data_IF_618328579197
#
_entry.id   IF_618328579197
#
_cell.length_a   1.000
_cell.length_b   1.000
_cell.length_c   1.000
_cell.angle_alpha   90.00
_cell.angle_beta   90.00
_cell.angle_gamma   90.00
#
_symmetry.space_group_name_H-M   'P 1'
#
loop_
_entity.id
_entity.type
_entity.pdbx_description
1 polymer ?
#
# COMPACT_ATOMS: atom_id res chain seq x y z
N UNK A 1 11.47 6.09 1.97
CA UNK A 1 11.38 6.83 3.34
C UNK A 1 12.93 6.64 3.79
N UNK A 2 13.56 7.31 4.33
CA UNK A 2 14.96 7.21 4.98
C UNK A 2 14.38 6.16 5.83
N UNK A 3 15.52 4.77 6.57
CA UNK A 3 15.38 3.91 7.34
C UNK A 3 14.91 4.20 8.79
N UNK A 4 15.39 5.42 8.95
CA UNK A 4 14.82 6.31 10.02
C UNK A 4 13.65 6.54 10.13
N UNK A 5 12.76 7.25 9.24
CA UNK A 5 12.00 7.86 8.98
C UNK A 5 10.80 6.72 8.71
N UNK A 6 10.56 5.85 8.10
CA UNK A 6 10.09 4.66 8.51
C UNK A 6 10.30 3.90 9.60
N UNK A 7 11.03 3.90 10.80
CA UNK A 7 11.29 2.70 12.11
C UNK A 7 9.92 4.07 12.84
N UNK A 8 9.96 5.52 13.12
CA UNK A 8 9.35 6.61 13.05
C UNK A 8 8.07 5.99 13.11
N UNK A 9 7.44 5.82 12.05
CA UNK A 9 6.33 6.13 10.93
C UNK A 9 5.52 4.47 11.85
N UNK A 10 6.79 3.67 12.05
CA UNK A 10 6.43 2.04 12.86
C UNK A 10 5.66 2.40 13.99
N UNK A 11 6.99 2.91 15.16
CA UNK A 11 6.41 2.76 16.38
C UNK A 11 5.34 4.03 16.21
N UNK A 12 4.78 4.74 15.98
CA UNK A 12 3.59 5.55 15.96
C UNK A 12 2.94 4.90 15.02
N UNK A 13 2.64 4.17 14.65
CA UNK A 13 1.39 3.12 14.00
C UNK A 13 1.41 1.83 15.38
N UNK A 14 2.40 1.29 15.98
CA UNK A 14 2.09 0.66 17.60
C UNK A 14 1.24 1.61 18.27
N UNK A 15 2.00 2.94 18.27
CA UNK A 15 1.28 3.70 19.64
C UNK A 15 -0.33 4.46 19.58
N UNK A 16 -0.29 4.31 17.86
CA UNK A 16 -1.88 4.53 17.33
C UNK A 16 -2.96 3.42 17.73
N UNK A 17 -2.34 1.89 17.25
CA UNK A 17 -2.95 0.71 17.73
C UNK A 17 -3.19 0.45 19.12
N UNK A 18 -2.19 0.94 20.24
CA UNK A 18 -2.72 0.86 21.69
C UNK A 18 -3.41 1.71 21.95
N UNK A 19 -3.89 3.00 21.50
CA UNK A 19 -4.60 3.77 21.69
C UNK A 19 -5.93 3.67 20.97
N UNK A 20 -6.11 2.96 20.04
CA UNK A 20 -7.20 3.62 19.07
C UNK A 20 -7.88 2.06 18.90
N UNK A 21 -9.52 1.61 18.80
CA UNK A 21 -9.40 0.53 18.00
C UNK A 21 -9.08 0.51 16.16
N UNK A 22 -9.44 1.32 15.70
CA UNK A 22 -9.32 1.92 14.30
C UNK A 22 -7.92 2.76 13.94
N UNK A 23 -6.99 2.50 13.19
CA UNK A 23 -5.86 3.28 12.30
C UNK A 23 -6.61 3.27 10.61
N UNK A 24 -6.34 4.64 10.74
CA UNK A 24 -6.04 4.52 8.96
C UNK A 24 -5.27 5.02 9.04
N UNK A 25 -3.77 3.83 7.69
CA UNK A 25 -2.77 4.81 6.96
C UNK A 25 -3.53 5.02 5.51
N UNK A 26 -2.76 6.45 5.58
CA UNK A 26 -3.28 7.68 4.24
C UNK A 26 -2.58 7.37 3.68
N UNK A 27 -2.35 7.78 2.15
CA UNK A 27 -1.35 7.92 1.01
C UNK A 27 -1.65 7.61 -0.31
N UNK A 28 -0.95 7.91 -1.39
CA UNK A 28 -0.93 7.24 -2.28
C UNK A 28 -0.29 5.66 -2.68
N UNK A 29 -0.17 5.29 -4.17
CA UNK A 29 -0.08 3.78 -4.18
C UNK A 29 1.66 3.79 -3.94
N UNK A 30 2.28 2.91 -3.66
CA UNK A 30 3.79 2.78 -3.48
C UNK A 30 4.63 3.85 -2.13
N UNK A 31 3.62 4.84 -1.21
CA UNK A 31 4.08 5.16 -0.18
C UNK A 31 4.68 3.90 0.78
N UNK A 32 4.51 2.91 0.91
CA UNK A 32 5.10 2.11 2.05
C UNK A 32 3.89 1.24 2.81
N UNK A 33 2.78 2.22 2.90
CA UNK A 33 1.64 1.41 3.81
C UNK A 33 1.67 0.14 3.90
N UNK A 34 1.41 -0.91 2.87
CA UNK A 34 1.40 -1.85 3.52
C UNK A 34 2.58 -2.57 4.21
N UNK A 35 4.17 -2.04 3.84
CA UNK A 35 5.20 -2.33 4.02
C UNK A 35 5.35 -2.26 5.98
N UNK A 36 4.59 -0.92 5.96
CA UNK A 36 4.59 -0.27 7.74
C UNK A 36 3.89 -1.72 8.26
N UNK A 37 2.66 -2.17 7.86
CA UNK A 37 1.91 -3.16 8.70
C UNK A 37 3.02 -4.30 8.88
N UNK A 38 3.65 -4.87 7.65
CA UNK A 38 4.38 -5.99 7.46
C UNK A 38 5.82 -5.70 8.61
N UNK A 39 6.17 -4.61 8.41
CA UNK A 39 7.22 -4.55 9.32
C UNK A 39 6.84 -4.31 10.98
N UNK A 40 5.71 -3.60 11.07
CA UNK A 40 5.76 -3.82 12.76
C UNK A 40 4.98 -5.04 13.26
N UNK A 41 4.32 -5.80 12.42
CA UNK A 41 3.94 -7.25 12.67
C UNK A 41 4.97 -8.23 13.10
N UNK A 42 6.18 -8.12 12.06
CA UNK A 42 7.38 -8.72 12.06
C UNK A 42 8.02 -8.37 13.35
N UNK A 43 8.11 -6.99 13.73
CA UNK A 43 8.65 -6.86 14.90
C UNK A 43 8.08 -7.19 16.23
N UNK A 44 6.66 -6.99 15.88
CA UNK A 44 5.89 -7.74 17.09
C UNK A 44 6.06 -9.38 17.61
N UNK A 45 6.37 -10.37 16.10
CA UNK A 45 6.08 -11.66 16.41
C UNK A 45 7.60 -11.91 17.27
N UNK A 46 8.81 -10.97 17.13
CA UNK A 46 10.35 -11.52 17.32
C UNK A 46 9.88 -10.65 18.67
N UNK A 47 9.24 -10.01 19.30
CA UNK A 47 9.44 -9.31 20.44
C UNK A 47 8.41 -10.64 21.07
N UNK A 48 7.98 -11.58 20.99
CA UNK A 48 7.55 -12.76 21.25
C UNK A 48 5.79 -12.42 20.98
N UNK A 49 5.12 -11.53 20.41
CA UNK A 49 3.54 -11.46 20.25
C UNK A 49 2.57 -12.18 19.08
N UNK A 50 2.00 -12.91 19.82
CA UNK A 50 1.19 -13.39 18.58
C UNK A 50 0.27 -12.67 17.95
N UNK A 51 0.62 -12.77 16.44
CA UNK A 51 -0.46 -11.34 15.93
C UNK A 51 -1.07 -12.20 14.64
N UNK A 52 -2.46 -12.10 14.90
CA UNK A 52 -3.21 -12.74 13.63
C UNK A 52 -3.76 -11.49 12.60
N UNK A 53 -3.84 -12.07 11.29
CA UNK A 53 -4.08 -11.08 10.41
C UNK A 53 -5.14 -11.19 9.72
N UNK A 54 -6.14 -10.86 9.30
CA UNK A 54 -7.55 -10.83 8.24
C UNK A 54 -7.49 -10.29 7.56
N UNK A 55 -7.15 -10.06 6.09
CA UNK A 55 -7.52 -9.52 4.89
C UNK A 55 -8.11 -9.11 4.22
N UNK A 56 -8.96 -7.67 3.81
CA UNK A 56 -9.61 -8.16 3.05
C UNK A 56 -9.72 -6.58 2.00
N UNK A 57 -10.39 -6.46 0.78
CA UNK A 57 -10.73 -5.62 0.60
C UNK A 57 -12.41 -5.09 0.20
N UNK A 58 -12.68 -4.07 0.64
CA UNK A 58 -14.22 -4.30 1.29
C UNK A 58 -15.07 -3.61 -0.86
N UNK A 59 -14.01 -3.09 -1.66
CA UNK A 59 -13.91 -2.43 -2.74
C UNK A 59 -14.36 -3.68 -3.87
N UNK A 60 -13.78 -4.77 -3.67
CA UNK A 60 -13.40 -5.55 -4.39
C UNK A 60 -14.80 -6.63 -4.52
N UNK A 61 -16.05 -6.19 -3.37
CA UNK A 61 -17.06 -7.67 -3.43
C UNK A 61 -18.32 -6.28 -2.88
N UNK A 62 -19.38 -6.73 -3.40
CA UNK A 62 -20.40 -6.38 -2.91
C UNK A 62 -20.84 -6.31 -1.33
N UNK A 63 -21.06 -5.21 -0.98
CA UNK A 63 -21.92 -4.72 0.83
C UNK A 63 -21.96 -6.33 1.06
N UNK A 64 -23.03 -6.90 0.06
CA UNK A 64 -23.52 -8.10 1.28
C UNK A 64 -22.79 -9.51 1.35
N UNK A 65 -22.15 -9.09 0.53
CA UNK A 65 -21.07 -10.38 0.79
C UNK A 65 -20.07 -9.93 1.40
N UNK A 66 -19.67 -8.60 2.13
CA UNK A 66 -19.14 -8.26 2.68
C UNK A 66 -19.12 -8.72 4.36
N UNK A 67 -20.78 -7.45 4.34
CA UNK A 67 -20.97 -7.38 6.00
C UNK A 67 -21.96 -8.99 6.13
N UNK A 68 -22.78 -9.56 4.69
CA UNK A 68 -23.27 -10.66 5.10
C UNK A 68 -25.00 -9.85 4.73
N UNK A 69 -25.86 -11.09 4.45
CA UNK A 69 -26.97 -10.89 4.27
C UNK A 69 -28.13 -11.84 5.20
N UNK A 70 -29.32 -11.85 4.67
CA UNK A 70 -30.51 -12.41 5.20
C UNK A 70 -30.81 -12.64 3.80
N UNK A 71 -31.19 -14.08 3.46
CA UNK A 71 -31.74 -14.75 2.08
C UNK A 71 -33.24 -14.50 2.55
N UNK A 72 -33.56 -13.86 1.19
CA UNK A 72 -35.25 -13.57 1.73
C UNK A 72 -36.32 -14.54 1.30
N UNK A 73 -35.72 -15.78 0.69
CA UNK A 73 -36.78 -16.35 0.57
C UNK A 73 -36.53 -17.91 2.16
N UNK A 74 -35.58 -18.36 2.32
CA UNK A 74 -35.05 -18.94 3.10
C UNK A 74 -35.38 -18.28 4.49
N UNK A 75 -35.40 -16.86 4.63
CA UNK A 75 -34.87 -15.89 5.83
C UNK A 75 -33.55 -16.56 6.89
N UNK A 76 -32.72 -16.94 6.11
CA UNK A 76 -31.25 -17.69 6.83
C UNK A 76 -30.16 -16.22 6.42
N UNK A 77 -29.81 -16.39 7.18
CA UNK A 77 -28.25 -15.59 7.86
C UNK A 77 -27.42 -15.78 6.57
N UNK A 78 -26.49 -15.49 5.95
CA UNK A 78 -25.62 -15.87 5.49
C UNK A 78 -24.36 -14.46 5.78
N UNK A 79 -23.23 -15.31 6.27
CA UNK A 79 -22.21 -14.58 6.73
C UNK A 79 -20.88 -13.96 5.78
N UNK A 80 -21.10 -12.69 5.79
CA UNK A 80 -19.96 -11.71 4.77
C UNK A 80 -18.58 -12.40 5.41
N UNK A 81 -17.77 -11.49 4.46
CA UNK A 81 -16.01 -12.22 5.01
C UNK A 81 -15.64 -10.93 5.70
N UNK A 82 -16.34 -9.94 6.12
CA UNK A 82 -16.02 -9.24 7.48
C UNK A 82 -16.65 -9.97 8.89
N UNK A 83 -18.04 -10.32 8.77
CA UNK A 83 -18.62 -10.71 9.63
C UNK A 83 -17.92 -12.68 10.26
N UNK A 84 -17.71 -13.02 9.16
CA UNK A 84 -16.90 -14.50 9.27
C UNK A 84 -15.62 -13.93 10.00
N UNK A 85 -14.70 -12.90 9.45
CA UNK A 85 -13.40 -12.83 9.99
C UNK A 85 -13.83 -12.00 11.75
N UNK A 86 -14.84 -11.56 11.83
CA UNK A 86 -14.83 -10.81 13.83
C UNK A 86 -15.44 -12.24 14.41
N UNK A 87 -16.05 -13.30 13.64
CA UNK A 87 -16.24 -14.08 14.19
C UNK A 87 -14.86 -15.49 14.43
N UNK A 88 -14.35 -15.60 13.88
CA UNK A 88 -12.92 -15.99 14.03
C UNK A 88 -11.98 -15.23 15.56
N UNK A 89 -11.64 -13.91 15.43
CA UNK A 89 -11.45 -12.98 15.86
C UNK A 89 -11.70 -13.21 17.35
N UNK A 90 -13.42 -13.19 18.09
CA UNK A 90 -13.85 -13.23 18.96
C UNK A 90 -13.62 -14.81 19.82
N UNK A 91 -13.50 -15.56 18.74
CA UNK A 91 -13.13 -16.70 19.72
C UNK A 91 -11.68 -17.28 20.01
N UNK A 92 -10.83 -16.58 19.31
CA UNK A 92 -8.96 -16.09 20.02
C UNK A 92 -9.16 -16.24 21.30
N UNK A 93 -8.00 -16.84 21.75
CA UNK A 93 -7.61 -16.68 23.38
C UNK A 93 -6.97 -15.59 23.68
N UNK A 94 -7.38 -15.43 25.41
CA UNK A 94 -6.71 -14.15 25.22
C UNK A 94 -5.48 -14.25 25.43
N UNK A 95 -4.78 -13.09 25.41
CA UNK A 95 -3.35 -12.64 25.04
C UNK A 95 -2.82 -12.64 23.41
N UNK A 96 -3.76 -12.94 22.68
CA UNK A 96 -3.83 -13.36 21.05
C UNK A 96 -4.61 -11.73 20.65
N UNK A 97 -3.22 -10.66 19.71
CA UNK A 97 -3.77 -9.54 18.78
C UNK A 97 -4.36 -10.19 17.68
N UNK A 98 -5.69 -9.25 17.58
CA UNK A 98 -6.00 -9.35 15.97
C UNK A 98 -5.89 -8.50 15.14
N UNK A 99 -5.62 -8.50 14.36
CA UNK A 99 -5.91 -7.04 12.88
C UNK A 99 -6.64 -7.66 12.25
N UNK A 100 -7.62 -7.04 11.69
CA UNK A 100 -8.50 -7.09 10.71
C UNK A 100 -8.45 -5.51 9.46
N UNK A 101 -7.81 -5.85 8.52
CA UNK A 101 -6.97 -5.20 7.24
C UNK A 101 -7.91 -4.93 6.88
N UNK A 102 -8.55 -4.05 6.21
CA UNK A 102 -9.46 -3.28 5.46
C UNK A 102 -8.01 -2.63 3.89
N UNK A 103 -7.92 -3.59 3.05
CA UNK A 103 -6.78 -2.84 2.13
C UNK A 103 -7.43 -2.30 0.65
N UNK A 104 -8.60 -1.13 0.78
CA UNK A 104 -8.76 -0.35 -0.28
C UNK A 104 -9.52 1.28 0.06
N UNK A 105 -10.18 1.63 -0.85
CA UNK A 105 -10.83 3.05 -0.47
C UNK A 105 -12.11 3.05 0.58
N UNK A 106 -11.85 3.62 1.21
CA UNK A 106 -13.25 4.09 2.14
C UNK A 106 -13.86 4.32 1.60
N UNK A 107 -15.46 3.85 1.29
CA UNK A 107 -16.60 4.58 0.82
C UNK A 107 -17.86 4.53 2.25
N UNK A 108 -18.58 5.62 2.36
CA UNK A 108 -19.66 6.26 3.14
C UNK A 108 -20.39 4.29 3.29
N UNK A 109 -20.69 4.03 2.26
CA UNK A 109 -21.48 2.94 2.47
C UNK A 109 -21.47 1.80 3.09
N UNK A 110 -20.24 1.54 3.24
CA UNK A 110 -19.66 0.36 3.88
C UNK A 110 -19.13 0.51 5.58
N UNK A 111 -18.33 1.45 5.64
CA UNK A 111 -17.68 2.39 6.10
C UNK A 111 -18.72 2.77 7.66
N UNK A 112 -19.90 3.05 7.37
CA UNK A 112 -21.07 3.41 8.62
C UNK A 112 -21.49 2.38 9.26
N UNK A 113 -21.19 0.96 8.84
CA UNK A 113 -21.85 -0.46 9.08
C UNK A 113 -20.56 -0.48 10.68
N UNK A 114 -19.32 0.52 10.29
CA UNK A 114 -18.40 0.20 11.46
C UNK A 114 -18.11 1.35 12.80
N UNK A 115 -18.94 2.28 12.03
CA UNK A 115 -19.16 3.39 13.41
C UNK A 115 -19.22 2.95 14.87
N UNK A 116 -20.16 2.32 14.86
CA UNK A 116 -20.29 1.32 16.62
C UNK A 116 -19.00 0.81 16.94
N UNK A 117 -18.12 -0.11 15.61
CA UNK A 117 -16.82 -0.65 16.18
C UNK A 117 -16.04 0.04 16.51
N UNK A 118 -15.66 1.08 16.02
CA UNK A 118 -15.09 2.22 15.84
C UNK A 118 -15.09 3.55 17.07
N UNK A 119 -16.28 3.08 18.22
CA UNK A 119 -16.78 3.82 19.38
C UNK A 119 -16.73 3.20 20.18
N UNK A 120 -16.64 3.88 21.21
CA UNK A 120 -16.32 3.37 22.65
C UNK A 120 -17.20 1.73 23.02
N UNK A 121 -18.14 1.83 22.26
CA UNK A 121 -19.28 0.39 22.11
C UNK A 121 -18.00 -0.60 22.04
N UNK A 122 -17.33 -0.69 20.96
CA UNK A 122 -16.53 -1.74 20.26
C UNK A 122 -17.73 -2.95 19.76
N UNK A 123 -18.55 -2.26 19.50
CA UNK A 123 -19.95 -2.91 19.00
C UNK A 123 -20.30 -3.45 17.54
N UNK A 124 -19.83 -4.70 16.53
CA UNK A 124 -20.23 -4.92 15.58
C UNK A 124 -21.75 -5.25 15.08
N UNK A 125 -22.85 -4.53 14.80
CA UNK A 125 -24.53 -4.88 14.59
C UNK A 125 -24.55 -5.57 13.37
N UNK A 126 -25.20 -6.55 12.80
CA UNK A 126 -25.30 -7.65 12.08
C UNK A 126 -26.73 -6.72 11.59
N UNK A 127 -27.05 -6.91 10.21
CA UNK A 127 -28.43 -6.48 9.81
C UNK A 127 -29.47 -7.61 10.28
N UNK A 128 -29.01 -9.24 10.72
CA UNK A 128 -29.81 -9.62 11.88
C UNK A 128 -29.96 -9.45 12.93
N UNK A 129 -29.77 -8.51 13.39
CA UNK A 129 -29.94 -8.35 15.06
C UNK A 129 -28.35 -8.40 15.55
N UNK A 130 -27.79 -9.63 15.54
CA UNK A 130 -26.96 -10.10 15.85
C UNK A 130 -25.60 -8.90 16.45
N UNK A 131 -24.86 -9.21 17.83
CA UNK A 131 -24.37 -8.22 17.91
C UNK A 131 -23.01 -9.30 18.57
N UNK A 132 -21.58 -8.53 17.94
CA UNK A 132 -20.57 -8.99 18.52
C UNK A 132 -19.46 -7.95 18.63
N UNK A 133 -19.30 -8.15 20.26
CA UNK A 133 -18.39 -7.12 20.61
C UNK A 133 -16.83 -7.68 20.85
N UNK A 134 -16.25 -6.73 20.45
CA UNK A 134 -14.93 -6.99 20.21
C UNK A 134 -14.04 -6.47 21.69
N UNK A 135 -12.96 -7.25 21.89
CA UNK A 135 -12.02 -6.80 23.08
C UNK A 135 -10.90 -6.19 22.69
N UNK A 136 -10.14 -5.86 23.64
CA UNK A 136 -9.17 -4.71 23.04
C UNK A 136 -7.78 -4.93 22.71
N UNK A 137 -8.05 -6.34 22.40
CA UNK A 137 -6.72 -7.46 21.44
C UNK A 137 -7.08 -6.94 20.06
N UNK A 138 -8.20 -6.66 19.69
CA UNK A 138 -8.46 -6.50 17.94
C UNK A 138 -8.81 -4.76 17.96
N UNK A 139 -7.80 -4.99 16.90
CA UNK A 139 -7.81 -3.53 15.88
C UNK A 139 -7.95 -3.66 14.49
N UNK A 140 -8.52 -2.73 13.88
CA UNK A 140 -8.80 -2.54 12.65
C UNK A 140 -7.86 -1.89 11.66
N UNK A 141 -7.81 -2.26 11.01
CA UNK A 141 -6.20 -1.47 9.93
C UNK A 141 -7.11 -1.00 8.63
N UNK A 142 -7.31 0.37 8.19
CA UNK A 142 -8.02 1.35 6.76
C UNK A 142 -6.17 1.04 6.02
N UNK A 143 -6.20 0.52 4.77
CA UNK A 143 -5.01 1.48 3.59
C UNK A 143 -5.76 1.94 2.84
N UNK A 144 -5.57 3.14 2.77
CA UNK A 144 -6.70 4.03 1.62
C UNK A 144 -5.73 5.00 1.11
N UNK A 145 -6.11 4.93 -0.29
CA UNK A 145 -5.58 6.36 -1.10
C UNK A 145 -5.61 7.49 -0.56
N UNK A 146 -6.65 8.00 -0.22
CA UNK A 146 -7.11 9.23 0.50
C UNK A 146 -8.56 9.57 1.34
N UNK A 147 -9.08 10.26 1.71
CA UNK A 147 -10.08 10.30 2.45
C UNK A 147 -11.22 11.03 1.57
N UNK A 148 -11.30 11.42 0.60
CA UNK A 148 -11.57 12.29 0.16
C UNK A 148 -13.86 11.96 0.28
N UNK A 149 -14.13 10.81 0.34
CA UNK A 149 -15.22 10.20 0.27
C UNK A 149 -15.64 9.81 1.89
N UNK A 150 -14.63 9.97 2.79
CA UNK A 150 -15.07 9.69 4.73
C UNK A 150 -15.43 11.06 5.13
N UNK A 151 -16.51 10.51 6.01
CA UNK A 151 -17.42 11.94 6.60
C UNK A 151 -16.31 11.57 8.28
N UNK A 152 -16.42 13.26 8.09
CA UNK A 152 -15.80 13.86 9.40
C UNK A 152 -15.45 13.13 10.81
N UNK A 153 -16.82 12.31 10.95
CA UNK A 153 -17.41 11.71 11.84
C UNK A 153 -16.95 10.88 12.11
N UNK A 154 -16.47 9.91 10.89
CA UNK A 154 -15.57 8.72 10.83
C UNK A 154 -14.35 8.78 10.79
N UNK A 155 -13.71 10.11 10.43
CA UNK A 155 -12.79 9.98 10.48
C UNK A 155 -11.89 10.56 11.88
N UNK A 156 -12.97 11.23 12.89
CA UNK A 156 -12.42 11.52 14.25
C UNK A 156 -12.43 10.38 15.35
N UNK A 157 -13.15 9.31 14.65
CA UNK A 157 -12.77 8.16 15.87
C UNK A 157 -11.47 6.97 15.68
N UNK A 158 -10.87 7.22 14.49
CA UNK A 158 -10.08 6.38 13.93
C UNK A 158 -8.90 7.14 14.62
N UNK A 159 -7.64 6.52 14.50
CA UNK A 159 -6.05 7.14 14.83
C UNK A 159 -5.46 7.27 12.95
N UNK A 160 -4.76 8.11 12.93
CA UNK A 160 -4.47 8.49 11.23
C UNK A 160 -3.16 8.99 10.91
N UNK A 161 -2.12 7.84 10.16
CA UNK A 161 -1.48 8.09 9.74
C UNK A 161 -1.08 8.55 8.63
N UNK A 162 -0.22 9.75 7.74
CA UNK A 162 -0.20 10.30 6.79
C UNK A 162 1.27 9.57 5.90
N UNK A 163 1.74 9.00 5.35
CA UNK A 163 2.54 8.54 4.63
C UNK A 163 2.43 9.27 2.97
N UNK A 164 3.45 10.54 3.08
CA UNK A 164 3.86 11.01 1.63
C UNK A 164 5.16 10.71 0.52
N UNK A 165 4.46 10.62 -0.63
CA UNK A 165 5.71 9.98 -1.61
C UNK A 165 6.65 10.98 -1.58
N UNK A 166 7.07 12.37 -0.69
CA UNK A 166 8.08 13.03 -0.88
C UNK A 166 9.34 12.56 -0.02
N UNK A 167 8.92 11.53 1.22
CA UNK A 167 9.67 10.74 1.82
C UNK A 167 10.15 10.08 1.39
N UNK A 168 9.60 8.84 0.10
CA UNK A 168 10.11 8.46 -0.79
C UNK A 168 11.31 8.35 -1.53
N UNK A 169 12.35 7.99 -0.86
CA UNK A 169 13.87 8.18 -1.38
C UNK A 169 13.66 6.86 -2.63
N UNK A 170 13.94 7.29 -3.70
CA UNK A 170 14.08 6.50 -4.92
C UNK A 170 15.20 5.41 -4.69
N UNK A 171 16.47 6.58 -4.51
CA UNK A 171 17.99 5.93 -4.12
C UNK A 171 17.57 4.62 -3.70
N UNK A 172 16.92 4.69 -2.62
CA UNK A 172 16.74 3.25 -1.37
C UNK A 172 15.88 2.14 -2.19
N UNK A 173 14.88 2.34 -3.30
CA UNK A 173 14.33 1.81 -3.89
C UNK A 173 15.12 0.66 -5.36
N UNK A 174 15.79 1.64 -5.55
CA UNK A 174 16.80 0.95 -6.84
C UNK A 174 18.13 0.76 -6.08
N UNK A 175 18.49 0.86 -5.00
CA UNK A 175 19.75 0.06 -4.11
C UNK A 175 19.24 -1.23 -3.89
N UNK A 176 17.87 -1.23 -3.26
CA UNK A 176 17.30 -2.81 -2.53
C UNK A 176 17.10 -3.63 -4.06
N UNK A 177 16.33 -2.60 -5.70
CA UNK A 177 16.40 -3.39 -6.69
C UNK A 177 17.44 -4.38 -7.32
N UNK A 178 18.59 -3.46 -7.33
CA UNK A 178 20.24 -3.68 -7.90
C UNK A 178 20.71 -4.95 -6.47
N UNK A 179 20.16 -5.19 -5.17
CA UNK A 179 20.86 -6.48 -4.61
C UNK A 179 20.12 -7.43 -5.21
N UNK A 180 19.06 -7.72 -5.27
CA UNK A 180 18.24 -8.79 -6.50
C UNK A 180 18.82 -9.35 -7.78
N UNK A 181 19.91 -8.23 -8.40
CA UNK A 181 20.33 -8.74 -9.18
C UNK A 181 21.49 -9.73 -8.99
N UNK A 182 21.71 -9.80 -10.30
CA UNK A 182 23.34 -11.30 -9.89
C UNK A 182 24.41 -10.04 -9.96
N UNK A 183 25.45 -10.52 -9.17
CA UNK A 183 27.00 -9.98 -9.14
C UNK A 183 27.41 -9.12 -10.08
N UNK A 184 27.45 -10.04 -11.59
CA UNK A 184 27.73 -8.97 -13.07
C UNK A 184 26.84 -8.24 -13.19
N UNK A 185 25.98 -8.88 -13.14
CA UNK A 185 24.58 -7.35 -13.97
C UNK A 185 24.80 -6.57 -12.70
N UNK A 186 24.80 -6.34 -11.25
CA UNK A 186 24.76 -5.60 -10.50
C UNK A 186 26.19 -4.48 -10.76
N UNK A 187 27.45 -4.93 -10.77
CA UNK A 187 28.92 -4.34 -11.17
C UNK A 187 28.07 -3.32 -12.61
N UNK A 188 27.60 -4.01 -13.90
CA UNK A 188 27.24 -3.37 -15.14
C UNK A 188 26.42 -2.17 -15.18
N UNK A 189 25.38 -2.40 -13.82
CA UNK A 189 23.96 -1.96 -13.78
C UNK A 189 24.50 -0.48 -13.06
N UNK A 190 25.17 -0.97 -12.14
CA UNK A 190 25.22 0.37 -10.60
C UNK A 190 25.63 1.80 -11.74
N UNK A 191 27.04 1.34 -12.48
CA UNK A 191 27.32 2.79 -13.17
C UNK A 191 26.29 3.64 -13.77
N UNK A 192 25.61 2.44 -14.66
CA UNK A 192 24.81 2.70 -15.30
C UNK A 192 23.28 3.47 -14.78
N UNK A 193 23.11 3.20 -14.23
CA UNK A 193 22.28 3.42 -13.28
C UNK A 193 22.41 5.01 -12.67
N UNK A 194 23.25 5.12 -11.94
CA UNK A 194 23.96 6.36 -11.56
C UNK A 194 24.19 7.36 -12.61
N UNK A 195 24.56 7.15 -13.78
CA UNK A 195 24.98 7.78 -14.88
C UNK A 195 23.69 8.77 -16.10
N UNK A 196 22.79 7.30 -15.81
CA UNK A 196 21.54 7.98 -16.92
C UNK A 196 20.18 7.42 -16.76
N UNK A 197 19.87 6.76 -15.46
CA UNK A 197 18.17 6.35 -14.91
C UNK A 197 17.57 7.61 -14.45
N UNK A 198 18.82 8.20 -12.85
CA UNK A 198 18.60 9.41 -12.40
C UNK A 198 17.97 10.58 -13.03
N UNK A 199 18.74 10.65 -14.40
CA UNK A 199 18.65 12.15 -14.94
C UNK A 199 17.37 11.61 -16.21
N UNK A 200 17.24 10.82 -16.79
CA UNK A 200 16.37 10.24 -17.55
C UNK A 200 14.72 10.32 -16.93
N UNK A 201 14.55 9.35 -15.18
CA UNK A 201 13.89 9.76 -14.54
C UNK A 201 12.98 11.64 -14.11
N UNK A 202 14.29 12.27 -13.79
CA UNK A 202 13.91 13.47 -13.75
C UNK A 202 13.59 14.41 -14.95
N UNK A 203 13.66 13.91 -15.88
CA UNK A 203 13.40 14.60 -17.17
C UNK A 203 11.87 14.45 -17.01
N UNK A 204 11.93 12.88 -17.32
CA UNK A 204 10.33 12.48 -17.22
C UNK A 204 9.34 12.86 -16.54
N UNK A 205 9.68 12.98 -15.09
CA UNK A 205 9.01 13.57 -14.25
C UNK A 205 8.83 15.20 -14.36
N UNK A 206 9.51 15.91 -14.84
CA UNK A 206 9.40 16.99 -15.31
C UNK A 206 8.43 17.55 -16.74
N UNK A 207 8.71 16.52 -17.20
CA UNK A 207 7.91 16.52 -19.05
C UNK A 207 6.53 16.84 -18.66
N UNK A 208 5.79 15.29 -17.62
CA UNK A 208 4.56 15.58 -16.85
C UNK A 208 3.67 15.00 -18.00
N UNK A 209 3.79 14.61 -19.01
CA UNK A 209 3.09 13.79 -20.55
C UNK A 209 3.12 12.55 -20.48
N UNK A 210 2.26 12.23 -19.23
CA UNK A 210 1.59 10.83 -18.92
C UNK A 210 0.41 10.53 -19.74
N UNK A 211 -0.11 9.46 -20.05
CA UNK A 211 -0.71 8.88 -20.51
C UNK A 211 -1.69 8.56 -19.80
N UNK A 212 -1.78 7.82 -18.33
CA UNK A 212 -1.96 7.39 -16.98
C UNK A 212 -1.48 7.99 -16.00
N UNK A 213 -2.53 8.21 -14.90
CA UNK A 213 -1.76 8.62 -13.59
C UNK A 213 -0.88 8.15 -13.37
N UNK A 214 0.29 8.55 -12.43
CA UNK A 214 1.54 7.01 -12.01
C UNK A 214 1.45 8.09 -10.35
N UNK A 215 2.41 7.06 -9.65
CA UNK A 215 3.25 7.85 -8.29
C UNK A 215 4.96 7.53 -9.46
N UNK A 216 5.40 8.31 -9.09
CA UNK A 216 6.25 8.54 -9.31
C UNK A 216 7.73 6.94 -9.17
N UNK A 217 7.08 6.36 -8.15
CA UNK A 217 7.66 4.83 -8.10
C UNK A 217 6.94 4.08 -8.92
N UNK A 218 5.55 4.13 -9.64
CA UNK A 218 5.05 3.47 -10.94
C UNK A 218 6.20 3.58 -11.85
N UNK A 219 6.43 4.74 -12.37
CA UNK A 219 7.46 5.40 -13.32
C UNK A 219 8.91 4.19 -13.46
N UNK A 220 9.25 4.55 -11.99
CA UNK A 220 10.45 3.80 -11.34
C UNK A 220 10.57 2.27 -11.17
N UNK A 221 9.63 1.79 -10.96
CA UNK A 221 9.35 0.15 -11.42
C UNK A 221 9.44 -0.16 -12.69
N UNK A 222 8.72 0.43 -13.89
CA UNK A 222 8.25 0.57 -15.16
C UNK A 222 9.91 0.34 -15.67
N UNK A 223 10.59 1.77 -15.27
CA UNK A 223 12.50 1.77 -15.55
C UNK A 223 13.03 0.51 -15.67
N UNK A 224 12.98 0.24 -13.77
CA UNK A 224 13.95 -1.16 -13.76
C UNK A 224 12.99 -2.24 -13.97
N UNK A 225 11.71 -2.75 -14.20
CA UNK A 225 11.74 -3.93 -15.06
C UNK A 225 12.06 -4.49 -16.29
N UNK A 226 12.32 -3.04 -17.09
CA UNK A 226 13.15 -3.64 -18.61
C UNK A 226 14.90 -3.49 -18.50
N UNK A 227 15.01 -3.46 -17.27
CA UNK A 227 16.83 -3.32 -17.04
C UNK A 227 17.51 -4.77 -16.30
N UNK A 228 16.50 -5.73 -16.00
CA UNK A 228 16.91 -6.90 -15.39
C UNK A 228 18.32 -7.50 -16.02
N UNK A 229 17.38 -7.67 -17.61
CA UNK A 229 18.72 -8.56 -18.17
C UNK A 229 18.87 -8.10 -19.67
N UNK A 230 19.96 -6.91 -18.78
CA UNK A 230 20.41 -5.71 -19.80
C UNK A 230 22.62 -6.44 -19.64
N UNK A 231 22.88 -6.55 -20.36
CA UNK A 231 24.18 -6.95 -20.50
C UNK A 231 25.73 -5.97 -21.47
N UNK A 232 24.28 -4.74 -22.18
CA UNK A 232 25.45 -4.08 -22.67
C UNK A 232 25.25 -2.56 -22.61
N UNK A 233 26.16 -1.34 -22.70
CA UNK A 233 25.31 -0.06 -22.59
C UNK A 233 24.17 0.01 -23.71
N UNK A 234 24.24 -0.28 -24.95
CA UNK A 234 23.28 0.00 -26.05
C UNK A 234 21.94 -0.68 -25.45
N UNK A 235 22.21 -2.07 -24.92
CA UNK A 235 21.07 -2.67 -24.29
C UNK A 235 20.04 -2.00 -23.66
N UNK A 236 21.12 -1.39 -22.64
CA UNK A 236 20.95 -0.11 -21.24
C UNK A 236 19.94 1.04 -22.03
N UNK A 237 20.67 1.76 -22.64
CA UNK A 237 19.96 2.54 -23.10
C UNK A 237 18.20 2.15 -23.81
N UNK A 238 18.39 1.33 -24.51
CA UNK A 238 17.52 0.80 -25.49
C UNK A 238 16.11 0.65 -24.26
N UNK A 239 16.77 -0.27 -22.99
CA UNK A 239 15.79 -0.54 -22.35
C UNK A 239 15.57 0.49 -21.35
N UNK A 240 16.23 1.22 -20.73
CA UNK A 240 15.56 2.64 -20.58
C UNK A 240 14.88 3.58 -20.92
N UNK A 241 14.82 3.72 -22.56
CA UNK A 241 14.07 4.37 -23.14
C UNK A 241 13.03 3.56 -23.24
N UNK A 242 12.43 2.61 -22.96
CA UNK A 242 11.28 1.34 -23.36
C UNK A 242 10.57 2.00 -22.51
N UNK A 243 11.10 1.43 -21.03
CA UNK A 243 10.74 1.59 -19.75
C UNK A 243 10.40 2.55 -19.13
N UNK A 244 11.19 3.62 -18.87
CA UNK A 244 10.45 4.87 -18.35
C UNK A 244 9.75 5.49 -19.18
N UNK A 245 10.02 5.36 -20.89
CA UNK A 245 8.98 5.84 -21.61
C UNK A 245 7.92 5.60 -22.22
N UNK A 246 7.31 4.66 -21.32
CA UNK A 246 6.49 3.36 -21.42
C UNK A 246 5.08 4.12 -21.16
N UNK A 247 4.76 5.08 -20.34
CA UNK A 247 3.72 5.97 -20.11
C UNK A 247 3.83 6.92 -20.26
N UNK A 248 4.16 7.22 -21.26
CA UNK A 248 4.06 8.95 -21.96
C UNK A 248 3.45 8.60 -23.30
N UNK A 249 3.06 9.76 -23.89
CA UNK A 249 2.45 10.04 -25.26
C UNK A 249 2.94 9.91 -26.18
N UNK A 250 2.57 9.25 -27.35
CA UNK A 250 3.76 9.63 -28.55
C UNK A 250 4.97 10.17 -28.93
N UNK A 251 4.01 11.95 -28.88
CA UNK A 251 5.11 12.86 -28.92
C UNK A 251 6.21 13.04 -27.78
N UNK A 252 5.71 12.54 -26.61
CA UNK A 252 6.57 12.98 -25.41
C UNK A 252 7.80 11.65 -25.67
N UNK A 253 7.44 10.31 -25.74
CA UNK A 253 8.20 9.24 -26.00
C UNK A 253 9.27 9.21 -27.06
N UNK A 254 8.91 10.02 -28.46
CA UNK A 254 9.66 10.78 -29.43
C UNK A 254 11.19 11.49 -28.71
N UNK A 255 10.41 12.31 -28.04
CA UNK A 255 11.52 13.15 -27.52
C UNK A 255 12.33 12.60 -26.21
N UNK A 256 12.14 11.88 -25.22
CA UNK A 256 12.90 11.04 -24.60
C UNK A 256 13.49 9.91 -24.99
N UNK A 257 13.52 9.38 -26.21
CA UNK A 257 14.17 8.12 -26.84
C UNK A 257 14.96 8.99 -27.56
N UNK A 258 15.30 10.55 -28.09
CA UNK A 258 15.82 11.53 -28.22
C UNK A 258 17.07 12.13 -27.33
N UNK A 259 16.47 12.17 -26.13
CA UNK A 259 17.56 12.69 -25.23
C UNK A 259 18.16 11.82 -24.39
N UNK A 260 17.64 10.33 -23.98
CA UNK A 260 18.72 9.11 -24.24
C UNK A 260 19.44 9.13 -24.98
N UNK A 261 19.29 8.97 -26.01
CA UNK A 261 20.16 8.19 -27.27
C UNK A 261 21.64 9.32 -26.76
N UNK A 262 21.10 10.80 -27.00
CA UNK A 262 22.01 11.94 -26.49
C UNK A 262 22.89 11.38 -25.91
N UNK A 263 22.25 11.28 -24.45
CA UNK A 263 23.08 10.68 -23.09
C UNK A 263 23.97 9.77 -22.89
N UNK A 264 23.43 8.82 -24.08
CA UNK A 264 24.37 7.41 -23.76
C UNK A 264 25.49 7.06 -25.13
N UNK A 265 24.73 7.55 -26.11
CA UNK A 265 25.63 7.75 -27.45
C UNK A 265 26.97 8.89 -27.44
N UNK A 266 26.71 9.95 -26.69
CA UNK A 266 27.75 11.00 -26.85
C UNK A 266 29.10 11.17 -25.71
N UNK A 267 29.41 9.71 -26.01
CA UNK A 267 31.08 9.22 -25.00
C UNK A 267 31.93 8.23 -25.38
#
# INVERSE_FOLDING_TARGET
MSPAAQVHKVLELKEQLSQRMGVVLVGPSGSGKTTLCRLLLHALRHAGEIVHTHILNPKAMPRQQLLGHIDVDTREWHDGVLTASARQVIKEPLGVRSWIICDGDIDPEWIESLNSVLDDNHLLTMPSGERIQFGPDVNFLFETHDLGCASPATISRMGMIFLSLENVEVTAVVSSWLQEQTEEARRVLSGLLDDYFYRALQWVVQLNEFCVETTILGVVRSGLSYLADVRSRTQFALALARGIAANLNKMAREKCAREVRIFTVCL
#
